data_IF_514754008811
#
_entry.id   IF_514754008811
#
_cell.length_a   1.000
_cell.length_b   1.000
_cell.length_c   1.000
_cell.angle_alpha   90.00
_cell.angle_beta   90.00
_cell.angle_gamma   90.00
#
_symmetry.space_group_name_H-M   'P 1'
#
loop_
_entity.id
_entity.type
_entity.pdbx_description
1 polymer ?
#
# COMPACT_ATOMS: atom_id res chain seq x y z
N UNK A 1 8.36 1.44 0.31
CA UNK A 1 9.56 2.09 1.43
C UNK A 1 10.39 1.05 1.30
N UNK A 2 12.16 1.61 1.30
CA UNK A 2 13.16 1.05 1.00
C UNK A 2 13.43 0.59 2.59
N UNK A 3 12.66 -0.28 3.08
CA UNK A 3 13.10 -1.41 4.47
C UNK A 3 13.51 -2.50 3.98
N UNK A 4 14.69 -3.22 4.84
CA UNK A 4 14.95 -4.78 4.37
C UNK A 4 13.84 -5.42 4.24
N UNK A 5 13.82 -6.46 3.32
CA UNK A 5 12.67 -6.92 2.62
C UNK A 5 13.12 -8.59 3.14
N UNK A 6 14.51 -9.10 3.07
CA UNK A 6 15.28 -10.40 3.03
C UNK A 6 14.23 -11.18 4.27
N UNK A 7 13.44 -10.77 4.90
CA UNK A 7 13.00 -11.64 5.64
C UNK A 7 11.47 -11.63 5.13
N UNK A 8 11.30 -11.35 4.11
CA UNK A 8 10.14 -11.41 3.61
C UNK A 8 9.99 -12.90 2.55
N UNK A 9 8.82 -13.47 2.69
CA UNK A 9 8.44 -14.93 1.91
C UNK A 9 8.58 -14.16 0.56
N UNK A 10 8.42 -15.21 -0.59
CA UNK A 10 8.37 -14.65 -2.00
C UNK A 10 6.74 -15.23 -2.44
N UNK A 11 6.52 -14.67 -3.84
CA UNK A 11 5.33 -15.02 -4.42
C UNK A 11 4.10 -14.93 -3.06
N UNK A 12 3.30 -15.08 -3.61
CA UNK A 12 2.03 -15.19 -2.28
C UNK A 12 2.53 -14.73 -1.11
N UNK A 13 3.29 -15.38 -0.47
CA UNK A 13 3.27 -15.12 1.03
C UNK A 13 3.88 -14.05 0.95
N UNK A 14 4.87 -13.52 0.20
CA UNK A 14 5.96 -12.25 0.11
C UNK A 14 4.83 -10.92 0.04
N UNK A 15 3.77 -11.23 -1.00
CA UNK A 15 2.78 -10.48 -1.09
C UNK A 15 1.34 -10.26 -0.06
N UNK A 16 0.89 -11.42 0.42
CA UNK A 16 -0.17 -11.08 1.67
C UNK A 16 1.19 -10.38 3.21
N UNK A 17 2.15 -10.94 2.87
CA UNK A 17 2.95 -10.09 4.50
C UNK A 17 3.26 -8.72 3.94
N UNK A 18 3.29 -8.20 3.02
CA UNK A 18 3.24 -6.42 2.69
C UNK A 18 1.90 -6.30 2.40
N UNK A 19 0.92 -7.12 1.94
CA UNK A 19 -0.57 -6.50 2.34
C UNK A 19 -1.01 -6.16 3.80
N UNK A 20 -0.08 -6.87 4.44
CA UNK A 20 -0.56 -6.76 5.80
C UNK A 20 0.17 -5.40 7.10
N UNK A 21 1.12 -5.47 6.12
CA UNK A 21 1.95 -3.68 6.73
C UNK A 21 1.25 -2.89 6.03
N UNK A 22 0.59 -2.51 4.57
CA UNK A 22 -0.37 -1.91 4.21
C UNK A 22 -1.19 -1.51 5.08
N UNK A 23 -2.12 -2.90 5.55
CA UNK A 23 -3.01 -2.68 5.95
C UNK A 23 -2.95 -1.74 7.41
N UNK A 24 -1.67 -1.95 8.35
CA UNK A 24 -1.49 -1.57 9.75
C UNK A 24 -0.95 -0.31 9.14
N UNK A 25 -0.74 0.41 7.89
CA UNK A 25 -0.34 1.63 7.31
C UNK A 25 -1.50 2.54 7.64
N UNK A 26 -2.56 2.03 6.69
CA UNK A 26 -3.84 2.24 6.14
C UNK A 26 -4.71 2.54 7.27
N UNK A 27 -4.75 1.35 8.32
CA UNK A 27 -5.73 2.14 9.51
C UNK A 27 -4.77 2.98 10.12
N UNK A 28 -3.84 3.01 10.26
CA UNK A 28 -3.33 4.11 11.50
C UNK A 28 -3.60 5.53 10.98
N UNK A 29 -3.01 5.51 9.27
CA UNK A 29 -3.53 6.80 8.62
C UNK A 29 -4.82 7.28 8.96
N UNK A 30 -6.36 6.50 9.05
CA UNK A 30 -7.51 6.44 8.87
C UNK A 30 -7.53 7.30 10.39
N UNK A 31 -7.12 7.09 11.30
CA UNK A 31 -6.91 7.45 12.98
C UNK A 31 -6.46 8.41 12.12
N UNK A 32 -5.44 8.72 12.05
CA UNK A 32 -4.76 10.22 11.94
C UNK A 32 -5.78 11.29 11.11
N UNK A 33 -6.22 10.82 9.95
CA UNK A 33 -7.17 12.02 9.41
C UNK A 33 -8.46 11.93 10.08
N UNK A 34 -9.03 10.84 10.32
CA UNK A 34 -9.96 11.07 11.51
C UNK A 34 -9.92 11.81 12.21
N UNK A 35 -8.96 11.88 13.16
CA UNK A 35 -8.49 13.23 14.14
C UNK A 35 -8.49 14.15 13.19
N UNK A 36 -7.84 14.61 12.75
CA UNK A 36 -7.65 16.25 11.70
C UNK A 36 -9.24 15.96 11.06
N UNK A 37 -9.77 15.49 10.86
CA UNK A 37 -10.87 15.66 10.34
C UNK A 37 -11.94 15.47 11.10
N UNK A 38 -12.52 14.98 12.13
CA UNK A 38 -12.87 15.98 13.16
C UNK A 38 -13.01 16.98 13.81
N UNK A 39 -11.99 18.06 13.78
CA UNK A 39 -11.20 19.19 14.02
C UNK A 39 -11.71 20.25 12.80
N UNK A 40 -11.34 19.78 11.87
CA UNK A 40 -11.76 20.55 10.60
C UNK A 40 -12.94 20.44 9.41
N UNK A 41 -14.13 19.50 10.82
CA UNK A 41 -15.29 19.37 9.87
C UNK A 41 -15.44 18.76 8.33
N UNK A 42 -14.36 17.97 8.27
CA UNK A 42 -14.10 17.27 6.45
C UNK A 42 -15.35 16.07 6.91
N UNK A 43 -15.59 16.02 5.64
CA UNK A 43 -16.88 15.11 5.10
C UNK A 43 -15.94 13.26 5.45
N UNK A 44 -16.57 12.48 5.59
CA UNK A 44 -16.00 10.53 5.64
C UNK A 44 -15.45 10.55 4.00
N UNK A 45 -15.87 10.71 3.27
CA UNK A 45 -15.52 10.59 1.69
C UNK A 45 -14.04 11.21 1.75
N UNK A 46 -13.47 12.95 1.86
CA UNK A 46 -12.24 13.16 2.25
C UNK A 46 -11.74 12.66 3.49
N UNK A 47 -11.89 12.16 4.30
CA UNK A 47 -10.96 11.28 5.62
C UNK A 47 -10.02 9.86 4.87
N UNK A 48 -11.35 9.01 4.12
CA UNK A 48 -11.19 8.15 3.36
C UNK A 48 -9.81 7.98 2.39
N UNK A 49 -10.63 9.05 1.46
CA UNK A 49 -10.11 9.61 0.40
C UNK A 49 -8.53 9.67 0.62
N UNK A 50 -8.25 10.31 1.79
CA UNK A 50 -6.42 11.23 1.94
C UNK A 50 -5.93 9.68 2.89
N UNK A 51 -6.64 9.03 3.49
CA UNK A 51 -6.10 7.85 4.35
C UNK A 51 -5.58 7.03 3.53
N UNK A 52 -6.73 6.70 2.58
CA UNK A 52 -6.36 5.80 1.43
C UNK A 52 -4.85 6.19 0.93
N UNK A 53 -4.87 7.32 0.44
CA UNK A 53 -4.10 7.78 -1.14
C UNK A 53 -2.89 8.23 -0.17
N UNK A 54 -2.79 8.05 0.89
CA UNK A 54 -1.22 8.35 1.94
C UNK A 54 -0.96 7.26 1.74
N UNK A 55 -1.79 6.49 2.39
CA UNK A 55 -1.34 4.83 2.96
C UNK A 55 -0.64 4.30 1.55
N UNK A 56 -1.13 4.12 0.33
CA UNK A 56 -0.43 3.87 -0.65
C UNK A 56 0.65 4.35 -1.34
N UNK A 57 0.73 6.02 -0.93
CA UNK A 57 2.39 6.48 -1.14
C UNK A 57 3.39 5.86 -0.11
N UNK A 58 3.14 5.60 1.00
CA UNK A 58 3.85 5.14 1.69
C UNK A 58 4.19 3.67 1.71
N UNK A 59 3.27 2.69 1.75
CA UNK A 59 3.15 1.16 1.28
C UNK A 59 3.60 1.24 -0.11
N UNK A 60 2.81 1.24 -0.65
CA UNK A 60 3.08 0.39 -2.02
C UNK A 60 3.60 1.43 -2.74
N UNK A 61 3.97 2.42 -2.72
CA UNK A 61 5.20 3.08 -4.10
C UNK A 61 6.11 2.78 -4.34
N UNK A 62 6.94 2.20 -3.74
CA UNK A 62 8.35 1.14 -4.06
C UNK A 62 7.65 -0.26 -5.19
N UNK A 63 6.77 -0.90 -4.63
CA UNK A 63 6.80 -1.73 -5.73
C UNK A 63 5.78 -1.35 -6.91
N UNK A 64 4.68 -0.36 -6.90
CA UNK A 64 3.96 0.00 -8.36
C UNK A 64 5.16 1.34 -8.80
N UNK A 65 6.16 1.85 -8.47
CA UNK A 65 6.98 2.30 -9.05
C UNK A 65 8.12 1.01 -9.92
N UNK A 66 8.32 0.24 -9.22
CA UNK A 66 9.33 -1.08 -9.87
C UNK A 66 8.17 -1.71 -11.05
N UNK A 67 7.04 -2.07 -10.65
CA UNK A 67 5.95 -2.41 -11.73
C UNK A 67 5.38 -1.72 -12.72
N UNK A 68 5.74 -0.46 -12.69
CA UNK A 68 5.54 0.40 -13.87
C UNK A 68 6.80 0.47 -14.54
N UNK A 69 7.85 0.87 -14.12
CA UNK A 69 9.73 0.60 -14.66
C UNK A 69 9.64 -0.47 -15.43
N UNK A 70 9.33 -1.85 -14.94
CA UNK A 70 9.66 -2.94 -15.56
C UNK A 70 8.69 -3.16 -17.19
N UNK A 71 7.71 -2.79 -16.74
CA UNK A 71 6.35 -2.29 -18.01
C UNK A 71 6.34 -1.87 -18.92
N UNK A 72 6.95 -0.29 -18.41
CA UNK A 72 6.70 0.99 -19.58
C UNK A 72 7.93 1.87 -19.57
N UNK A 73 9.19 1.20 -18.91
CA UNK A 73 10.17 2.15 -18.93
C UNK A 73 11.28 1.22 -20.29
N UNK A 74 11.63 2.52 -20.30
CA UNK A 74 12.72 2.26 -21.49
C UNK A 74 13.65 1.71 -21.23
N UNK A 75 14.01 -0.09 -21.61
CA UNK A 75 15.40 -0.42 -20.98
C UNK A 75 16.30 -0.92 -21.88
N UNK A 76 17.27 0.04 -21.74
CA UNK A 76 18.18 0.47 -22.95
C UNK A 76 18.81 -0.74 -23.29
N UNK A 77 19.06 -1.27 -22.44
CA UNK A 77 20.02 -2.86 -22.49
C UNK A 77 19.80 -4.09 -21.73
N UNK A 78 19.67 -5.04 -21.78
CA UNK A 78 19.47 -6.67 -21.43
C UNK A 78 20.35 -6.76 -19.81
N UNK A 79 21.60 -6.17 -19.55
CA UNK A 79 22.04 -5.92 -18.02
C UNK A 79 21.51 -5.28 -17.41
N UNK A 80 21.30 -3.75 -17.96
CA UNK A 80 20.63 -2.66 -16.90
C UNK A 80 19.05 -3.34 -16.31
N UNK A 81 18.58 -4.09 -17.31
CA UNK A 81 17.22 -4.52 -16.81
C UNK A 81 18.08 -5.57 -15.69
N UNK A 82 18.89 -6.89 -15.26
CA UNK A 82 19.53 -7.98 -14.97
C UNK A 82 19.74 -6.94 -13.56
N UNK A 83 20.31 -6.17 -13.75
CA UNK A 83 21.00 -5.32 -12.38
C UNK A 83 19.81 -4.75 -11.37
N UNK A 84 18.71 -4.50 -12.32
CA UNK A 84 17.89 -3.28 -11.99
C UNK A 84 16.26 -4.97 -11.13
N UNK A 85 16.62 -5.76 -11.74
CA UNK A 85 15.58 -6.84 -10.94
C UNK A 85 16.70 -7.38 -9.92
N UNK A 86 17.75 -7.72 -9.73
CA UNK A 86 18.49 -7.73 -8.41
C UNK A 86 18.83 -7.14 -7.74
N UNK A 87 17.97 -5.79 -7.66
CA UNK A 87 18.13 -4.57 -6.68
C UNK A 87 16.46 -5.45 -5.98
N UNK A 88 15.81 -5.97 -6.73
CA UNK A 88 14.43 -5.81 -6.31
C UNK A 88 14.00 -7.19 -5.59
N UNK A 89 13.32 -7.17 -4.51
CA UNK A 89 13.18 -8.02 -4.01
C UNK A 89 11.40 -9.02 -4.69
N UNK A 90 11.69 -10.02 -4.95
CA UNK A 90 10.84 -10.61 -5.75
C UNK A 90 10.38 -10.43 -6.73
N UNK A 91 10.95 -10.37 -7.67
CA UNK A 91 10.86 -9.67 -9.15
C UNK A 91 9.88 -10.24 -9.83
N UNK A 92 9.55 -11.60 -9.74
CA UNK A 92 8.75 -12.12 -10.71
C UNK A 92 7.27 -12.01 -9.73
N UNK A 93 6.97 -11.44 -8.30
CA UNK A 93 6.03 -11.50 -7.60
C UNK A 93 5.36 -9.92 -7.63
N UNK A 94 6.06 -9.04 -8.42
CA UNK A 94 5.85 -7.39 -8.06
C UNK A 94 4.62 -7.34 -8.51
N UNK A 95 3.36 -7.66 -9.39
CA UNK A 95 2.36 -7.45 -9.41
C UNK A 95 1.40 -8.22 -8.39
N UNK A 96 1.55 -9.17 -7.86
CA UNK A 96 0.76 -10.18 -6.52
C UNK A 96 0.79 -9.16 -5.35
N UNK A 97 2.55 -8.31 -5.22
CA UNK A 97 3.20 -7.48 -4.09
C UNK A 97 1.90 -6.22 -4.28
N UNK A 98 2.22 -5.74 -5.11
CA UNK A 98 1.40 -4.56 -5.72
C UNK A 98 -0.56 -4.42 -4.94
N UNK A 99 -1.02 -5.38 -5.64
CA UNK A 99 -2.03 -6.34 -5.69
C UNK A 99 -2.67 -6.42 -3.98
N UNK A 100 -1.98 -6.93 -3.34
CA UNK A 100 -1.79 -7.05 -2.13
C UNK A 100 -1.72 -6.06 -1.42
N UNK A 101 -0.60 -5.31 -1.44
CA UNK A 101 -0.84 -3.77 -0.83
C UNK A 101 -2.07 -2.39 -1.04
N UNK A 102 -2.82 -2.80 -2.18
CA UNK A 102 -3.82 -2.18 -2.81
C UNK A 102 -4.86 -2.84 -1.94
N UNK A 103 -4.77 -3.92 -1.57
CA UNK A 103 -6.44 -4.20 -1.60
C UNK A 103 -5.79 -4.61 0.08
N UNK A 104 -4.80 -4.41 0.93
CA UNK A 104 -4.43 -4.28 2.23
C UNK A 104 -4.86 -3.01 2.81
N UNK A 105 -4.12 -2.19 2.33
CA UNK A 105 -4.33 -0.62 2.23
C UNK A 105 -6.23 -0.02 2.74
N UNK A 106 -6.67 -0.56 1.77
CA UNK A 106 -8.11 -0.48 1.35
C UNK A 106 -8.79 -0.94 2.34
N UNK A 107 -8.35 -2.35 2.66
CA UNK A 107 -9.10 -3.13 4.33
C UNK A 107 -8.84 -2.24 5.20
N UNK A 108 -7.56 -1.96 5.57
CA UNK A 108 -6.80 -1.39 6.86
C UNK A 108 -7.78 0.39 7.21
N UNK A 109 -8.03 0.83 5.97
CA UNK A 109 -8.65 2.01 6.38
C UNK A 109 -10.11 1.61 6.15
N UNK A 110 -10.79 0.96 5.94
CA UNK A 110 -12.27 0.60 5.96
C UNK A 110 -12.74 -0.48 7.25
N UNK A 111 -11.50 -0.87 8.19
CA UNK A 111 -11.50 -1.68 9.26
C UNK A 111 -11.41 -0.65 10.15
N UNK A 112 -10.74 1.08 10.17
CA UNK A 112 -10.39 1.99 11.13
C UNK A 112 -11.58 2.54 10.49
N UNK A 113 -11.90 3.06 9.45
CA UNK A 113 -13.35 3.72 9.75
C UNK A 113 -14.63 2.65 10.13
N UNK A 114 -15.20 1.46 10.30
CA UNK A 114 -16.16 0.42 11.10
C UNK A 114 -15.26 0.62 12.49
N UNK A 115 -14.61 0.61 12.62
CA UNK A 115 -13.79 0.66 14.33
C UNK A 115 -14.40 2.46 14.89
N UNK A 116 -13.87 3.45 13.78
CA UNK A 116 -14.50 5.05 14.66
C UNK A 116 -15.90 5.60 14.42
N UNK A 117 -16.81 3.76 14.18
CA UNK A 117 -18.29 4.77 14.33
C UNK A 117 -18.41 4.96 12.92
N UNK A 118 -17.81 4.63 11.73
CA UNK A 118 -18.56 4.35 10.32
C UNK A 118 -20.03 4.09 10.66
N UNK A 119 -21.16 4.59 9.78
CA UNK A 119 -22.20 4.52 9.86
C UNK A 119 -23.16 3.54 9.38
N UNK A 120 -22.93 2.27 9.85
CA UNK A 120 -23.33 1.17 10.75
C UNK A 120 -23.95 1.33 11.64
N UNK A 121 -23.64 2.14 12.36
CA UNK A 121 -24.80 2.30 13.88
C UNK A 121 -26.45 3.44 13.66
N UNK A 122 -26.74 3.35 12.52
CA UNK A 122 -28.00 3.95 12.24
C UNK A 122 -28.74 3.21 11.11
N UNK A 123 -29.21 2.14 10.59
CA UNK A 123 -30.61 1.69 10.67
C UNK A 123 -30.97 0.44 11.67
#
# INVERSE_FOLDING_TARGET
MNYDQAWMGYGWIGGVEAGAISLVAGFVLYLVFHWLGRRNGWSDARRVGWAYFAALVLSARVDAWNLFYFNYGRLQSLQLLSAKLAEVHDPDGIGTRVLCELIGAAAGVFVAWAVCGGHWRGR
#
